data_IF_388434466418
#
_entry.id   IF_388434466418
#
_cell.length_a   1.000
_cell.length_b   1.000
_cell.length_c   1.000
_cell.angle_alpha   90.00
_cell.angle_beta   90.00
_cell.angle_gamma   90.00
#
_symmetry.space_group_name_H-M   'P 1'
#
loop_
_entity.id
_entity.type
_entity.pdbx_description
1 polymer ?
#
# COMPACT_ATOMS: atom_id res chain seq x y z
N UNK A 1 38.18 -8.47 -2.02
CA UNK A 1 38.08 -9.01 -0.17
C UNK A 1 37.61 -10.73 -0.80
N UNK A 2 38.71 -11.27 -0.15
CA UNK A 2 38.84 -12.76 -0.41
C UNK A 2 37.80 -13.65 0.15
N UNK A 3 36.81 -14.07 -0.53
CA UNK A 3 35.64 -15.13 -0.22
C UNK A 3 36.24 -16.42 0.66
N UNK A 4 36.64 -16.12 1.91
CA UNK A 4 37.45 -17.65 2.92
C UNK A 4 36.22 -18.65 2.44
N UNK A 5 36.97 -19.01 1.64
CA UNK A 5 36.43 -20.88 1.50
C UNK A 5 36.80 -21.67 3.23
N UNK A 6 35.54 -20.95 3.78
CA UNK A 6 35.08 -21.81 5.06
C UNK A 6 33.86 -22.52 4.66
N UNK A 7 33.26 -24.15 5.00
CA UNK A 7 32.65 -24.94 5.30
C UNK A 7 31.30 -24.29 5.56
N UNK A 8 30.28 -23.88 4.92
CA UNK A 8 29.27 -23.64 5.09
C UNK A 8 28.52 -24.69 5.47
N UNK A 9 27.73 -24.54 6.74
CA UNK A 9 27.01 -25.83 6.59
C UNK A 9 25.41 -25.61 5.98
N UNK A 10 25.58 -27.09 6.00
CA UNK A 10 23.99 -27.26 5.10
C UNK A 10 22.89 -26.41 5.52
N UNK A 11 22.95 -26.40 6.95
CA UNK A 11 21.82 -25.75 8.04
C UNK A 11 22.22 -24.07 7.89
N UNK A 12 23.38 -23.89 7.40
CA UNK A 12 22.92 -22.33 7.22
C UNK A 12 22.64 -21.98 5.48
N UNK A 13 22.50 -22.83 4.93
CA UNK A 13 21.96 -22.58 3.47
C UNK A 13 20.66 -22.60 3.37
N UNK A 14 20.15 -23.63 4.11
CA UNK A 14 18.69 -23.96 4.37
C UNK A 14 17.87 -23.11 5.08
N UNK A 15 18.65 -22.30 5.53
CA UNK A 15 18.13 -21.38 7.10
C UNK A 15 17.62 -19.73 5.97
N UNK A 16 19.03 -19.39 5.13
CA UNK A 16 19.05 -18.45 3.90
C UNK A 16 18.30 -18.23 3.09
N UNK A 17 17.68 -20.11 2.67
CA UNK A 17 16.74 -20.43 1.35
C UNK A 17 15.08 -19.42 2.09
N UNK A 18 15.18 -20.10 3.43
CA UNK A 18 13.80 -20.19 4.26
C UNK A 18 13.15 -19.06 4.43
N UNK A 19 13.79 -18.22 4.63
CA UNK A 19 14.40 -16.70 4.96
C UNK A 19 13.99 -15.80 3.81
N UNK A 20 14.47 -16.16 3.03
CA UNK A 20 14.63 -15.66 1.11
C UNK A 20 13.20 -15.82 0.76
N UNK A 21 12.90 -17.23 0.96
CA UNK A 21 11.19 -17.41 0.48
C UNK A 21 10.36 -16.82 1.11
N UNK A 22 10.19 -16.24 2.57
CA UNK A 22 9.49 -15.40 3.69
C UNK A 22 9.36 -14.28 2.78
N UNK A 23 10.72 -13.79 2.72
CA UNK A 23 10.72 -12.30 2.33
C UNK A 23 9.94 -12.46 0.75
N UNK A 24 10.26 -13.17 -0.32
CA UNK A 24 9.04 -13.39 -1.55
C UNK A 24 7.89 -13.14 -1.75
N UNK A 25 7.58 -14.05 -0.80
CA UNK A 25 6.11 -14.04 -0.23
C UNK A 25 5.35 -13.20 0.05
N UNK A 26 6.22 -11.73 1.03
CA UNK A 26 5.99 -11.14 1.89
C UNK A 26 6.25 -9.54 1.02
N UNK A 27 6.90 -9.77 -0.40
CA UNK A 27 6.64 -8.90 -1.74
C UNK A 27 5.80 -8.94 -2.34
N UNK A 28 5.42 -10.22 -2.55
CA UNK A 28 4.29 -10.52 -3.55
C UNK A 28 2.54 -10.32 -2.65
N UNK A 29 2.53 -10.13 -1.83
CA UNK A 29 1.61 -9.82 -0.65
C UNK A 29 1.57 -7.98 -0.78
N UNK A 30 2.59 -7.63 -0.98
CA UNK A 30 2.70 -6.11 -0.57
C UNK A 30 1.67 -5.81 -2.17
N UNK A 31 3.31 -6.38 -3.21
CA UNK A 31 2.39 -5.85 -4.27
C UNK A 31 1.26 -5.99 -4.99
N UNK A 32 0.65 -7.25 -4.56
CA UNK A 32 -0.68 -7.06 -4.53
C UNK A 32 -1.85 -6.69 -3.65
N UNK A 33 -1.42 -6.24 -2.76
CA UNK A 33 -2.40 -4.82 -2.09
C UNK A 33 -2.12 -3.30 -2.95
N UNK A 34 -0.97 -3.25 -3.28
CA UNK A 34 -0.59 -2.08 -4.18
C UNK A 34 -1.31 -2.15 -5.47
N UNK A 35 -1.37 -3.04 -6.06
CA UNK A 35 -2.59 -3.47 -7.27
C UNK A 35 -3.99 -2.92 -7.30
N UNK A 36 -4.24 -3.38 -6.08
CA UNK A 36 -5.78 -3.75 -5.45
C UNK A 36 -6.09 -2.45 -5.43
N UNK A 37 -5.16 -1.35 -4.37
CA UNK A 37 -5.38 -0.30 -4.06
C UNK A 37 -5.41 0.66 -4.81
N UNK A 38 -4.61 0.53 -6.25
CA UNK A 38 -4.63 1.54 -7.21
C UNK A 38 -5.77 1.25 -8.17
N UNK A 39 -6.32 -0.52 -8.20
CA UNK A 39 -7.28 -0.40 -9.62
C UNK A 39 -8.88 -0.13 -8.41
N UNK A 40 -9.12 0.18 -7.30
CA UNK A 40 -10.29 0.38 -6.72
C UNK A 40 -10.19 2.33 -6.63
N UNK A 41 -8.50 2.86 -6.02
CA UNK A 41 -8.52 4.26 -6.33
C UNK A 41 -8.96 4.73 -8.49
N UNK A 42 -8.39 3.90 -8.96
CA UNK A 42 -8.59 3.87 -10.27
C UNK A 42 -10.24 3.92 -10.82
N UNK A 43 -11.06 3.08 -10.72
CA UNK A 43 -12.17 2.97 -10.90
C UNK A 43 -13.08 3.61 -10.29
N UNK A 44 -12.88 3.98 -8.77
CA UNK A 44 -13.86 4.88 -7.58
C UNK A 44 -13.52 6.72 -7.59
N UNK A 45 -12.43 6.56 -8.19
CA UNK A 45 -11.73 7.74 -7.57
C UNK A 45 -10.73 8.50 -8.51
N UNK A 46 -10.86 10.34 -8.25
CA UNK A 46 -9.99 10.66 -9.39
C UNK A 46 -8.77 11.82 -8.15
N UNK A 47 -6.93 11.98 -8.24
CA UNK A 47 -6.65 13.25 -7.50
C UNK A 47 -7.22 14.54 -7.55
N UNK A 48 -7.88 15.03 -8.60
CA UNK A 48 -8.15 16.12 -9.72
C UNK A 48 -9.80 15.84 -10.47
N UNK A 49 -10.90 16.83 -10.46
CA UNK A 49 -11.67 16.80 -10.89
C UNK A 49 -12.38 17.94 -10.91
N UNK A 50 -13.96 18.15 -11.29
CA UNK A 50 -14.62 19.02 -11.00
C UNK A 50 -15.15 19.50 -9.69
N UNK A 51 -15.79 21.04 -8.56
CA UNK A 51 -15.94 20.65 -7.74
C UNK A 51 -16.68 20.21 -7.17
N UNK A 52 -17.94 19.65 -8.60
CA UNK A 52 -19.42 18.90 -7.77
C UNK A 52 -19.32 17.25 -7.58
N UNK A 53 -17.96 16.98 -8.16
CA UNK A 53 -17.56 15.47 -7.96
C UNK A 53 -16.65 15.73 -6.30
N UNK A 54 -16.08 16.77 -6.12
CA UNK A 54 -15.24 16.93 -4.96
C UNK A 54 -16.00 16.55 -3.55
N UNK A 55 -15.60 14.96 -3.16
CA UNK A 55 -15.24 14.51 -1.77
C UNK A 55 -14.31 14.14 -0.69
N UNK A 56 -14.68 14.14 0.34
CA UNK A 56 -14.06 14.20 1.58
C UNK A 56 -13.91 12.44 2.03
N UNK A 57 -12.53 11.98 2.77
CA UNK A 57 -12.80 10.66 2.99
C UNK A 57 -11.40 10.26 4.09
N UNK A 58 -11.88 10.03 4.92
CA UNK A 58 -10.49 9.59 6.18
C UNK A 58 -9.98 8.21 5.43
N UNK A 59 -9.15 8.54 6.03
CA UNK A 59 -7.86 6.82 5.77
C UNK A 59 -9.20 5.40 6.29
N UNK A 60 -9.65 5.63 7.85
CA UNK A 60 -10.50 4.95 7.77
C UNK A 60 -11.55 4.51 7.11
N UNK A 61 -12.58 5.17 6.53
CA UNK A 61 -13.30 5.03 5.66
C UNK A 61 -13.33 4.35 4.57
N UNK A 62 -11.70 4.67 3.97
CA UNK A 62 -11.49 4.27 2.69
C UNK A 62 -10.94 2.28 3.14
N UNK A 63 -10.62 2.71 4.11
CA UNK A 63 -10.30 1.04 4.90
C UNK A 63 -11.05 0.33 5.36
N UNK A 64 -12.14 0.46 5.24
CA UNK A 64 -13.73 -0.16 5.43
C UNK A 64 -14.21 -0.13 3.97
N UNK A 65 -13.97 0.62 3.00
CA UNK A 65 -14.47 0.25 1.85
C UNK A 65 -13.52 -0.86 1.10
N UNK A 66 -12.42 -0.96 1.49
CA UNK A 66 -11.19 -1.92 0.75
C UNK A 66 -11.34 -3.08 1.29
N UNK A 67 -11.92 -2.75 2.90
CA UNK A 67 -11.90 -4.54 3.17
C UNK A 67 -12.29 -5.72 2.88
N UNK A 68 -13.23 -5.16 1.61
CA UNK A 68 -13.73 -6.55 1.38
C UNK A 68 -13.28 -7.06 -0.17
N UNK A 69 -12.34 -6.35 -0.26
CA UNK A 69 -11.07 -6.72 -1.23
C UNK A 69 -10.08 -7.30 -0.78
N UNK A 70 -9.08 -6.12 0.04
CA UNK A 70 -7.68 -6.40 0.63
C UNK A 70 -7.71 -6.25 2.35
N UNK A 71 -7.16 -6.55 3.17
CA UNK A 71 -6.53 -5.82 4.08
C UNK A 71 -5.31 -5.10 4.11
N UNK A 72 -5.27 -3.79 4.02
CA UNK A 72 -4.45 -2.75 3.92
C UNK A 72 -4.17 -1.99 5.32
N UNK A 73 -2.90 -1.82 5.65
CA UNK A 73 -2.57 -0.66 6.62
C UNK A 73 -2.73 0.58 6.95
N UNK A 74 -3.21 1.62 7.84
CA UNK A 74 -3.40 3.05 7.21
C UNK A 74 -2.47 3.49 6.76
N UNK A 75 -1.28 2.84 7.32
CA UNK A 75 0.21 3.75 6.97
C UNK A 75 0.88 3.66 5.25
N UNK A 76 -0.12 1.94 4.86
CA UNK A 76 0.43 1.80 3.42
C UNK A 76 -0.57 2.06 2.31
N UNK A 77 -1.83 2.58 3.14
CA UNK A 77 -2.55 2.62 2.27
C UNK A 77 -2.29 4.60 1.81
N UNK A 78 -2.11 5.46 3.00
CA UNK A 78 -1.43 6.66 3.09
C UNK A 78 -0.52 7.06 2.06
N UNK A 79 0.73 6.15 1.85
CA UNK A 79 1.43 6.44 0.96
C UNK A 79 1.33 5.86 -0.15
N UNK A 80 0.13 5.33 -0.94
CA UNK A 80 -0.28 4.45 -1.88
C UNK A 80 -0.88 6.15 -2.48
N UNK A 81 -2.01 6.52 -1.71
CA UNK A 81 -2.42 7.85 -1.91
C UNK A 81 -1.71 8.90 -2.37
N UNK A 82 -0.92 9.08 -1.32
CA UNK A 82 0.46 10.17 -1.75
C UNK A 82 0.79 9.98 -3.21
N UNK A 83 1.05 8.80 -3.17
CA UNK A 83 1.83 8.29 -4.45
C UNK A 83 1.30 8.62 -5.58
N UNK A 84 -0.27 8.67 -6.02
CA UNK A 84 -1.13 8.63 -6.76
C UNK A 84 -1.31 9.86 -6.62
N UNK A 85 -0.83 11.10 -6.51
CA UNK A 85 -1.31 12.32 -6.16
C UNK A 85 -2.43 13.05 -5.43
N UNK A 86 -2.94 12.05 -4.71
CA UNK A 86 -3.92 12.34 -3.56
C UNK A 86 -3.14 13.25 -2.47
N UNK A 87 -4.16 14.30 -1.78
CA UNK A 87 -3.86 15.10 -1.06
C UNK A 87 -4.64 15.34 0.20
N UNK A 88 -4.38 15.60 1.38
CA UNK A 88 -4.81 15.77 2.51
C UNK A 88 -5.57 17.66 2.87
N UNK A 89 -6.65 17.73 3.11
CA UNK A 89 -6.97 18.36 3.76
C UNK A 89 -7.16 18.81 5.14
N UNK A 90 -7.60 19.86 5.94
CA UNK A 90 -8.27 19.82 7.31
C UNK A 90 -9.20 20.88 7.84
N UNK A 91 -10.50 19.43 8.06
CA UNK A 91 -11.72 19.96 8.29
C UNK A 91 -11.96 20.17 9.53
N UNK A 92 -12.26 21.05 10.00
CA UNK A 92 -12.22 21.37 11.40
C UNK A 92 -11.21 20.24 12.35
N UNK A 93 -10.31 20.43 12.27
CA UNK A 93 -8.87 20.06 12.59
C UNK A 93 -8.50 18.80 12.87
N UNK A 94 -9.54 17.58 11.63
CA UNK A 94 -9.12 16.47 11.28
C UNK A 94 -8.86 16.17 9.86
N UNK A 95 -8.22 15.45 9.35
CA UNK A 95 -7.15 15.10 8.12
C UNK A 95 -8.18 14.66 7.59
N UNK A 96 -8.48 15.38 6.11
CA UNK A 96 -9.01 14.16 5.13
C UNK A 96 -8.58 14.34 3.97
N UNK A 97 -8.83 13.66 3.02
CA UNK A 97 -7.90 12.80 1.45
C UNK A 97 -9.15 13.91 0.70
N UNK A 98 -8.57 14.84 -0.14
CA UNK A 98 -9.28 15.57 -0.92
C UNK A 98 -9.08 14.75 -2.31
N UNK A 99 -10.84 14.06 -2.59
CA UNK A 99 -11.06 13.04 -3.56
C UNK A 99 -11.90 13.46 -4.75
N UNK A 100 -11.78 12.94 -6.27
CA UNK A 100 -13.21 13.34 -6.96
C UNK A 100 -13.61 11.75 -7.53
N UNK A 101 -14.37 11.88 -7.04
CA UNK A 101 -15.98 10.74 -7.38
C UNK A 101 -15.72 10.47 -9.07
N UNK A 102 -16.14 9.17 -9.18
CA UNK A 102 -15.82 8.89 -11.13
C UNK A 102 -17.34 8.65 -11.68
#
# INVERSE_FOLDING_TARGET
>A
MSKKIGFRSYYENEKDEKEQEKQNELEKIKAEQQKAIANFLGQNYSPIGSTSAKCFKTTDELIYDLSNIISVRPTELAKQLTDAGYHVEYLAGQPYWVMYEK
#
